data_IF_447435551271
#
_entry.id   IF_447435551271
#
_cell.length_a   1.000
_cell.length_b   1.000
_cell.length_c   1.000
_cell.angle_alpha   90.00
_cell.angle_beta   90.00
_cell.angle_gamma   90.00
#
_symmetry.space_group_name_H-M   'P 1'
#
loop_
_entity.id
_entity.type
_entity.pdbx_description
1 polymer ?
#
# COMPACT_ATOMS: atom_id res chain seq x y z
N UNK A 1 65.17 -70.17 -38.94
CA UNK A 1 63.62 -70.04 -39.81
C UNK A 1 62.68 -71.24 -39.19
N UNK A 2 61.35 -71.00 -39.45
CA UNK A 2 60.31 -71.67 -39.25
C UNK A 2 59.22 -71.51 -37.82
N UNK A 3 58.14 -70.35 -38.14
CA UNK A 3 57.36 -70.49 -37.24
C UNK A 3 56.57 -71.47 -36.55
N UNK A 4 55.89 -71.35 -35.45
CA UNK A 4 54.41 -71.88 -36.19
C UNK A 4 53.53 -70.77 -34.91
N UNK A 5 52.45 -70.13 -35.85
CA UNK A 5 51.47 -70.03 -35.08
C UNK A 5 50.68 -69.74 -33.81
N UNK A 6 49.38 -68.70 -33.45
CA UNK A 6 48.81 -67.93 -32.89
C UNK A 6 48.08 -68.42 -31.61
N UNK A 7 48.40 -68.09 -30.48
CA UNK A 7 46.93 -68.68 -29.11
C UNK A 7 46.20 -67.26 -29.22
N UNK A 8 44.85 -67.29 -28.96
CA UNK A 8 43.76 -66.75 -29.16
C UNK A 8 43.75 -65.70 -28.12
N UNK A 9 43.43 -64.54 -27.51
CA UNK A 9 43.85 -63.89 -26.41
C UNK A 9 42.41 -64.21 -25.63
N UNK A 10 42.20 -63.94 -23.91
CA UNK A 10 41.84 -64.45 -23.22
C UNK A 10 41.01 -63.06 -22.46
N UNK A 11 39.07 -63.20 -22.25
CA UNK A 11 38.43 -62.37 -22.01
C UNK A 11 39.29 -60.63 -21.13
N UNK A 12 38.40 -59.75 -21.62
CA UNK A 12 38.26 -58.31 -21.07
C UNK A 12 37.81 -58.10 -20.05
N UNK A 13 38.34 -58.12 -18.38
CA UNK A 13 37.41 -58.24 -17.34
C UNK A 13 36.73 -56.82 -17.16
N UNK A 14 35.49 -56.32 -17.04
CA UNK A 14 34.55 -55.23 -16.84
C UNK A 14 34.92 -54.47 -15.60
N UNK A 15 35.74 -53.88 -15.02
CA UNK A 15 36.16 -53.50 -13.68
C UNK A 15 37.11 -52.10 -13.86
N UNK A 16 37.21 -51.65 -14.71
CA UNK A 16 37.99 -50.02 -14.88
C UNK A 16 37.05 -49.03 -15.17
N UNK A 17 36.47 -48.27 -13.59
CA UNK A 17 36.04 -46.82 -14.02
C UNK A 17 35.55 -46.62 -12.29
N UNK A 18 36.65 -47.06 -11.67
CA UNK A 18 36.59 -46.31 -10.18
C UNK A 18 36.99 -44.93 -9.57
N UNK A 19 35.78 -44.18 -9.73
CA UNK A 19 35.59 -42.52 -9.40
C UNK A 19 37.11 -42.35 -8.11
N UNK A 20 37.80 -41.74 -8.75
CA UNK A 20 38.17 -40.00 -7.75
C UNK A 20 37.57 -39.63 -7.53
N UNK A 21 37.19 -39.27 -5.57
CA UNK A 21 36.10 -38.49 -5.35
C UNK A 21 37.40 -37.17 -4.71
N UNK A 22 36.78 -36.42 -5.55
CA UNK A 22 37.34 -34.54 -6.03
C UNK A 22 36.56 -34.54 -3.89
N UNK A 23 36.96 -34.12 -3.17
CA UNK A 23 36.81 -33.98 -2.17
C UNK A 23 36.18 -32.41 -1.96
N UNK A 24 35.15 -32.54 -0.56
CA UNK A 24 34.34 -31.17 -1.25
C UNK A 24 34.96 -30.16 -0.87
N UNK A 25 35.11 -29.11 -1.68
CA UNK A 25 35.83 -27.82 -1.68
C UNK A 25 35.14 -26.74 -0.26
N UNK A 26 35.54 -27.25 0.56
CA UNK A 26 35.28 -26.27 1.94
C UNK A 26 35.74 -24.72 2.23
N UNK A 27 35.35 -23.90 1.21
CA UNK A 27 35.02 -22.85 1.49
C UNK A 27 34.31 -22.50 2.48
N UNK A 28 34.60 -21.49 3.38
CA UNK A 28 34.11 -20.71 4.82
C UNK A 28 32.76 -20.47 3.77
N UNK A 29 31.84 -20.85 4.69
CA UNK A 29 30.75 -20.46 4.39
C UNK A 29 30.97 -18.56 4.81
N UNK A 30 30.32 -18.16 3.69
CA UNK A 30 30.83 -16.35 2.80
C UNK A 30 30.30 -15.60 4.31
N UNK A 31 30.79 -15.00 5.00
CA UNK A 31 30.58 -14.16 6.14
C UNK A 31 28.76 -13.72 5.54
N UNK A 32 28.02 -13.78 5.80
CA UNK A 32 26.57 -13.51 6.28
C UNK A 32 27.11 -12.12 6.23
N UNK A 33 26.00 -11.34 4.98
CA UNK A 33 26.51 -9.76 5.18
C UNK A 33 25.61 -9.50 6.01
N UNK A 34 25.52 -9.01 6.96
CA UNK A 34 24.38 -8.45 7.82
C UNK A 34 23.38 -7.95 7.33
N UNK A 35 22.27 -8.46 7.49
CA UNK A 35 21.26 -8.25 7.09
C UNK A 35 21.06 -6.55 7.37
N UNK A 36 20.69 -5.76 6.50
CA UNK A 36 20.57 -4.54 6.94
C UNK A 36 19.37 -3.80 7.97
N UNK A 37 19.75 -2.87 9.04
CA UNK A 37 19.11 -2.68 10.10
C UNK A 37 17.19 -2.27 9.51
N UNK A 38 16.35 -2.23 10.60
CA UNK A 38 15.15 -2.65 9.70
C UNK A 38 14.62 -1.09 10.77
N UNK A 39 13.95 -0.25 9.47
CA UNK A 39 13.13 0.68 10.28
C UNK A 39 11.84 0.51 10.46
N UNK A 40 11.26 0.90 11.56
CA UNK A 40 9.40 0.86 11.92
C UNK A 40 8.86 1.73 12.35
N UNK A 41 8.07 2.72 11.40
CA UNK A 41 7.12 3.79 11.46
C UNK A 41 5.76 3.84 12.02
N UNK A 42 5.57 4.02 13.34
CA UNK A 42 3.78 4.13 13.29
C UNK A 42 3.65 5.55 12.76
N UNK A 43 2.88 5.90 11.76
CA UNK A 43 2.55 6.92 11.57
C UNK A 43 1.18 6.72 11.65
N UNK A 44 0.59 8.14 12.30
CA UNK A 44 -0.71 8.69 12.77
C UNK A 44 -1.09 10.09 12.16
N UNK A 45 -2.28 9.87 12.07
CA UNK A 45 -3.06 11.74 11.83
C UNK A 45 -2.66 12.39 12.63
N UNK A 46 -2.53 12.08 13.77
CA UNK A 46 -2.48 12.95 15.15
C UNK A 46 -2.14 12.98 16.60
N UNK A 47 -1.88 13.90 17.37
CA UNK A 47 -1.69 13.21 18.74
C UNK A 47 -3.00 12.79 19.31
N UNK A 48 -2.83 11.24 20.38
CA UNK A 48 -3.47 10.65 20.59
C UNK A 48 -4.06 9.79 20.33
N UNK A 49 -3.85 9.45 18.73
CA UNK A 49 -4.19 8.15 17.91
C UNK A 49 -3.98 7.01 18.80
N UNK A 50 -2.93 6.74 19.49
CA UNK A 50 -2.34 5.36 20.15
C UNK A 50 -0.73 5.17 19.01
N UNK A 51 0.01 6.27 18.92
CA UNK A 51 0.98 5.19 17.96
C UNK A 51 2.01 5.16 19.22
N UNK A 52 2.46 5.40 19.84
CA UNK A 52 2.82 5.44 21.58
C UNK A 52 2.99 4.14 22.15
N UNK A 53 1.17 3.82 22.33
CA UNK A 53 0.75 2.50 22.82
C UNK A 53 1.04 1.28 21.95
N UNK A 54 0.63 1.78 20.65
CA UNK A 54 1.01 0.40 19.74
C UNK A 54 2.56 0.15 19.68
N UNK A 55 3.50 1.00 19.68
CA UNK A 55 4.76 0.91 19.04
C UNK A 55 5.20 0.26 20.18
N UNK A 56 4.91 0.74 21.74
CA UNK A 56 5.21 -0.26 23.05
C UNK A 56 4.45 -1.50 23.30
N UNK A 57 3.59 -1.77 22.45
CA UNK A 57 2.82 -3.17 22.54
C UNK A 57 4.18 -4.13 21.82
N UNK A 58 4.12 -3.71 20.48
CA UNK A 58 5.00 -4.46 19.83
C UNK A 58 6.19 -4.57 20.32
N UNK A 59 7.04 -3.56 20.59
CA UNK A 59 8.26 -3.94 21.42
C UNK A 59 7.92 -4.95 22.69
N UNK A 60 6.81 -5.00 23.04
CA UNK A 60 6.57 -5.94 24.37
C UNK A 60 6.66 -7.46 23.57
N UNK A 61 6.30 -7.62 22.40
CA UNK A 61 5.80 -8.81 21.69
C UNK A 61 7.23 -9.09 21.53
N UNK A 62 8.19 -8.69 21.12
CA UNK A 62 10.17 -8.40 20.64
C UNK A 62 10.48 -9.08 21.84
N UNK A 63 10.26 -8.54 22.82
CA UNK A 63 11.02 -8.49 24.08
C UNK A 63 10.69 -10.14 24.76
N UNK A 64 9.08 -10.11 24.80
CA UNK A 64 8.53 -11.55 25.07
C UNK A 64 9.25 -12.52 24.41
N UNK A 65 9.33 -12.74 22.88
CA UNK A 65 10.16 -13.29 21.95
C UNK A 65 11.72 -13.79 22.23
N UNK A 66 12.35 -13.00 23.24
CA UNK A 66 13.79 -12.94 23.65
C UNK A 66 14.40 -11.77 22.68
N UNK A 67 14.02 -10.99 22.02
CA UNK A 67 14.89 -10.08 21.30
C UNK A 67 15.16 -9.18 22.22
N UNK A 68 16.70 -8.79 22.36
CA UNK A 68 16.94 -7.59 22.98
C UNK A 68 16.13 -6.29 22.63
N UNK A 69 15.27 -5.73 23.61
CA UNK A 69 14.87 -4.83 22.94
C UNK A 69 15.03 -3.21 23.87
N UNK A 70 15.68 -2.37 23.80
CA UNK A 70 15.75 -1.11 24.53
C UNK A 70 15.02 -0.01 24.29
N UNK A 71 14.26 0.57 25.32
CA UNK A 71 13.89 1.91 24.88
C UNK A 71 14.89 3.73 25.08
N UNK A 72 14.94 3.65 24.23
CA UNK A 72 16.12 5.06 24.19
C UNK A 72 15.00 6.62 24.64
N UNK A 73 14.10 6.70 24.05
CA UNK A 73 12.98 7.48 24.55
C UNK A 73 11.50 7.31 23.98
N UNK A 74 10.69 7.79 25.29
CA UNK A 74 9.49 7.78 25.24
C UNK A 74 8.56 8.64 25.88
N UNK A 75 7.54 9.03 24.93
CA UNK A 75 6.94 10.49 25.65
C UNK A 75 5.56 9.73 25.89
N UNK A 76 5.16 9.64 27.43
CA UNK A 76 3.46 9.37 28.18
C UNK A 76 2.79 10.30 27.74
N UNK A 77 2.84 11.91 27.78
CA UNK A 77 2.30 12.88 27.88
C UNK A 77 1.22 13.00 29.11
N UNK A 78 1.99 12.01 30.23
CA UNK A 78 1.03 12.19 31.60
C UNK A 78 0.01 11.15 31.46
N UNK A 79 0.25 9.60 30.40
CA UNK A 79 -0.96 8.89 29.93
C UNK A 79 -0.48 7.22 31.21
N UNK A 80 -0.66 7.09 32.36
CA UNK A 80 -0.65 6.18 32.34
C UNK A 80 -0.91 5.00 32.61
N UNK A 81 -1.66 4.34 31.04
CA UNK A 81 -1.83 3.43 30.53
C UNK A 81 -0.43 2.93 29.72
N UNK A 82 0.09 3.75 28.62
CA UNK A 82 1.02 4.60 28.15
C UNK A 82 2.53 3.81 29.03
N UNK A 83 2.12 4.96 30.37
CA UNK A 83 3.52 4.53 31.54
C UNK A 83 3.52 3.06 32.22
N UNK A 84 2.46 2.29 31.71
CA UNK A 84 2.62 0.89 32.15
C UNK A 84 3.19 0.07 31.74
N UNK A 85 3.20 0.54 30.45
CA UNK A 85 4.00 -0.13 29.37
C UNK A 85 5.07 -0.66 29.24
N UNK A 86 6.01 0.58 29.93
CA UNK A 86 7.34 0.72 30.06
C UNK A 86 7.94 -0.40 31.03
N UNK A 87 6.88 -0.62 31.93
CA UNK A 87 7.57 -1.59 33.04
C UNK A 87 7.99 -3.29 32.55
N UNK A 88 8.95 -3.40 32.49
CA UNK A 88 9.22 -4.64 32.18
C UNK A 88 10.33 -4.95 30.39
N UNK A 89 10.47 -3.16 30.05
CA UNK A 89 11.29 -3.29 28.97
C UNK A 89 12.53 -2.25 29.43
N UNK A 90 13.59 -2.60 29.37
CA UNK A 90 15.04 -1.88 29.59
C UNK A 90 15.17 -0.67 28.99
N UNK A 91 15.29 0.65 29.98
CA UNK A 91 15.31 1.94 29.50
C UNK A 91 16.87 2.74 29.46
N UNK A 92 17.23 2.85 28.56
CA UNK A 92 18.36 3.78 28.71
C UNK A 92 18.22 5.15 29.46
N UNK A 93 18.64 5.73 30.23
CA UNK A 93 18.67 6.49 30.64
C UNK A 93 18.84 7.70 30.15
N UNK A 94 18.27 8.96 29.96
CA UNK A 94 18.00 10.45 29.35
C UNK A 94 19.54 10.74 29.68
N UNK A 95 19.81 12.27 28.83
CA UNK A 95 21.39 12.81 29.25
C UNK A 95 20.59 13.90 29.44
N UNK A 96 21.19 14.76 30.63
CA UNK A 96 20.92 16.01 31.04
C UNK A 96 21.85 16.49 30.19
N UNK A 97 21.45 17.73 29.10
CA UNK A 97 22.31 18.72 28.71
C UNK A 97 21.27 19.94 29.41
N UNK A 98 22.75 20.98 29.89
CA UNK A 98 22.59 22.20 30.18
C UNK A 98 22.73 23.35 28.58
N UNK A 99 21.47 23.80 28.73
CA UNK A 99 21.11 24.91 27.72
C UNK A 99 20.42 26.01 28.35
N UNK A 100 21.49 27.55 28.19
CA UNK A 100 20.92 28.32 28.97
C UNK A 100 20.77 28.34 30.35
N UNK A 101 19.64 28.25 31.17
CA UNK A 101 19.89 28.18 32.65
C UNK A 101 18.58 27.22 32.79
N UNK A 102 18.61 26.27 31.57
CA UNK A 102 17.65 25.22 32.08
C UNK A 102 18.60 23.49 31.69
N UNK A 103 18.09 22.95 32.33
CA UNK A 103 18.48 21.39 32.05
C UNK A 103 17.51 20.97 31.72
N UNK A 104 18.11 20.01 30.28
CA UNK A 104 16.74 19.39 29.46
C UNK A 104 17.03 18.29 28.97
N UNK A 105 16.60 17.43 29.13
CA UNK A 105 16.19 15.81 29.15
C UNK A 105 16.56 15.58 27.74
N UNK A 106 17.25 14.79 26.97
CA UNK A 106 17.44 14.24 25.85
C UNK A 106 18.00 12.56 25.30
N UNK A 107 17.30 11.64 24.58
CA UNK A 107 18.14 10.83 24.52
C UNK A 107 19.39 10.65 24.03
N UNK A 108 20.13 9.45 25.03
CA UNK A 108 21.31 9.03 25.17
C UNK A 108 21.89 8.30 23.97
N UNK A 109 22.28 9.23 22.99
CA UNK A 109 22.58 7.97 21.70
C UNK A 109 24.06 7.32 21.84
N UNK A 110 25.04 8.23 22.01
CA UNK A 110 25.82 7.59 23.00
C UNK A 110 26.10 5.88 23.83
N UNK A 111 24.96 6.36 24.44
CA UNK A 111 24.69 5.46 25.48
C UNK A 111 24.13 3.95 24.41
N UNK A 112 23.29 3.86 23.87
CA UNK A 112 22.26 3.27 22.93
C UNK A 112 23.75 2.73 21.90
N UNK A 113 24.17 3.31 21.26
CA UNK A 113 25.57 2.63 20.32
C UNK A 113 26.31 1.55 21.17
N UNK A 114 26.93 2.40 22.45
CA UNK A 114 27.18 1.62 23.29
C UNK A 114 26.85 -0.22 23.71
N UNK A 115 25.95 0.07 23.97
CA UNK A 115 24.86 -0.68 24.48
C UNK A 115 24.21 -1.86 23.62
N UNK A 116 24.73 -1.66 22.02
CA UNK A 116 24.05 -2.32 20.79
C UNK A 116 22.72 -3.18 20.67
N UNK A 117 21.60 -2.60 21.35
CA UNK A 117 20.45 -3.33 21.48
C UNK A 117 20.14 -3.92 20.01
N UNK A 118 18.96 -5.03 19.98
CA UNK A 118 18.71 -5.66 19.08
C UNK A 118 17.76 -4.66 17.85
N UNK A 119 16.99 -4.08 19.17
CA UNK A 119 15.89 -2.83 18.81
C UNK A 119 15.97 -1.95 19.71
N UNK A 120 15.96 -0.69 18.94
CA UNK A 120 15.49 0.45 20.35
C UNK A 120 14.28 1.40 19.80
N UNK A 121 13.25 1.56 20.70
CA UNK A 121 12.38 2.38 20.66
C UNK A 121 12.94 3.70 20.59
N UNK A 122 12.45 4.52 19.93
CA UNK A 122 12.75 6.13 19.76
C UNK A 122 11.28 6.98 19.44
N UNK A 123 10.58 7.57 19.97
CA UNK A 123 9.17 8.29 20.17
C UNK A 123 9.45 9.63 19.80
N UNK A 124 8.73 10.23 19.15
CA UNK A 124 8.34 11.60 18.49
C UNK A 124 10.29 12.14 17.57
N UNK A 125 10.12 11.16 16.37
CA UNK A 125 11.04 11.37 15.33
C UNK A 125 10.91 12.91 14.78
N UNK A 126 9.85 13.77 14.29
CA UNK A 126 10.13 14.91 14.34
C UNK A 126 10.75 15.99 15.58
N UNK A 127 11.33 15.55 16.49
CA UNK A 127 11.46 16.09 17.64
C UNK A 127 12.88 16.90 16.95
N UNK A 128 13.03 18.04 17.69
CA UNK A 128 14.29 18.90 17.55
C UNK A 128 15.44 19.03 18.22
N UNK A 129 16.65 18.23 18.55
CA UNK A 129 16.94 18.06 19.59
C UNK A 129 18.17 19.22 20.47
N UNK A 130 18.21 19.36 21.98
CA UNK A 130 18.58 20.23 22.55
C UNK A 130 19.65 20.86 21.89
N UNK A 131 20.09 21.73 21.88
CA UNK A 131 21.51 22.28 21.32
C UNK A 131 22.24 22.12 21.50
N UNK A 132 23.51 21.64 21.54
CA UNK A 132 24.82 21.03 21.87
C UNK A 132 24.59 19.00 21.83
N UNK A 133 23.24 18.93 20.95
CA UNK A 133 23.14 17.59 21.15
C UNK A 133 24.53 17.34 19.57
N UNK A 134 24.72 16.05 19.41
CA UNK A 134 25.78 15.61 18.39
C UNK A 134 24.12 15.68 16.96
N UNK A 135 23.21 15.92 16.91
CA UNK A 135 22.45 16.20 15.63
C UNK A 135 21.80 17.05 16.47
N UNK A 136 21.13 17.51 15.12
CA UNK A 136 19.80 18.77 14.82
C UNK A 136 18.61 18.45 15.21
N UNK A 137 18.34 16.90 14.73
CA UNK A 137 17.26 16.33 14.49
C UNK A 137 16.40 14.69 15.33
N UNK A 138 16.23 14.81 16.01
CA UNK A 138 16.25 13.11 16.81
C UNK A 138 16.14 12.43 15.22
N UNK A 139 15.50 12.72 13.96
CA UNK A 139 15.53 11.38 12.95
C UNK A 139 16.99 10.98 12.22
N UNK A 140 18.04 11.67 12.67
CA UNK A 140 19.39 11.78 12.50
C UNK A 140 19.92 11.28 13.47
N UNK A 141 19.44 10.74 14.38
CA UNK A 141 19.77 10.04 15.80
C UNK A 141 19.40 8.33 15.13
N UNK A 142 17.93 8.56 14.82
CA UNK A 142 17.58 7.25 14.30
C UNK A 142 18.38 6.74 13.13
N UNK A 143 18.45 7.49 12.23
CA UNK A 143 19.45 7.09 10.94
C UNK A 143 20.94 6.75 11.41
N UNK A 144 21.40 7.28 12.38
CA UNK A 144 22.79 6.66 12.71
C UNK A 144 22.59 5.48 13.63
N UNK A 145 21.80 5.22 14.34
CA UNK A 145 21.29 4.05 15.11
C UNK A 145 20.86 2.90 13.88
N UNK A 146 20.33 2.73 12.90
CA UNK A 146 20.65 2.10 11.36
C UNK A 146 21.84 1.76 10.83
N UNK A 147 22.60 2.60 10.74
CA UNK A 147 23.37 2.56 10.34
C UNK A 147 24.65 2.09 11.13
N UNK A 148 24.71 1.94 12.32
CA UNK A 148 25.04 1.12 13.57
C UNK A 148 24.96 -0.43 13.46
N UNK A 149 23.61 -1.10 12.22
CA UNK A 149 22.98 -1.96 12.76
C UNK A 149 22.09 -2.13 13.60
N UNK A 150 21.01 -1.04 14.03
CA UNK A 150 20.17 -1.17 15.75
C UNK A 150 19.29 -1.07 14.48
N UNK A 151 18.01 -2.08 14.73
CA UNK A 151 16.78 -1.91 14.76
C UNK A 151 15.73 -0.43 15.55
N UNK A 152 15.01 0.04 14.59
CA UNK A 152 14.25 1.28 15.44
C UNK A 152 13.24 1.28 14.98
N UNK A 153 12.09 1.27 15.95
CA UNK A 153 10.74 1.64 16.05
C UNK A 153 11.15 3.11 16.52
N UNK A 154 10.13 3.85 15.55
CA UNK A 154 9.96 5.17 16.08
C UNK A 154 8.63 5.57 15.50
N UNK A 155 8.27 6.92 16.09
CA UNK A 155 6.38 6.99 15.98
C UNK A 155 6.13 8.21 15.49
N UNK A 156 5.37 9.05 14.32
CA UNK A 156 5.33 10.48 13.54
C UNK A 156 4.09 10.59 13.11
N UNK A 157 3.76 11.64 13.57
CA UNK A 157 2.45 12.35 13.44
C UNK A 157 2.64 12.73 11.43
N UNK A 158 1.32 12.34 10.74
CA UNK A 158 1.65 13.49 9.16
C UNK A 158 1.85 14.86 9.17
N UNK A 159 1.42 15.61 9.98
CA UNK A 159 1.68 17.05 9.94
C UNK A 159 3.18 17.24 9.76
N UNK A 160 3.98 16.41 10.63
CA UNK A 160 5.44 16.09 10.42
C UNK A 160 6.46 16.32 9.53
N UNK A 161 5.38 15.66 7.71
CA UNK A 161 6.05 15.60 7.43
C UNK A 161 6.14 17.31 6.43
N UNK A 162 7.41 17.16 6.00
CA UNK A 162 8.04 18.37 5.12
C UNK A 162 6.84 18.88 4.36
N UNK A 163 6.78 17.83 3.19
CA UNK A 163 5.59 18.13 1.85
C UNK A 163 4.55 18.67 2.27
N UNK A 164 4.10 18.17 3.14
CA UNK A 164 2.80 18.28 3.96
C UNK A 164 2.60 19.77 4.90
N UNK A 165 3.29 20.02 4.98
CA UNK A 165 3.31 21.20 5.62
C UNK A 165 2.52 23.05 5.54
N UNK A 166 2.65 22.61 3.90
CA UNK A 166 1.88 23.88 3.34
C UNK A 166 0.02 23.54 3.40
N UNK A 167 -0.41 22.13 3.07
CA UNK A 167 -1.34 21.58 3.69
C UNK A 167 -2.22 21.74 4.52
N UNK A 168 -1.07 21.60 5.71
CA UNK A 168 -1.49 21.64 7.11
C UNK A 168 -1.48 22.79 7.62
N UNK A 169 -0.84 24.17 7.51
CA UNK A 169 -0.55 25.10 7.57
C UNK A 169 -1.93 26.18 7.16
N UNK A 170 -2.56 25.55 5.99
CA UNK A 170 -3.56 26.38 5.61
C UNK A 170 -5.36 25.80 6.04
N UNK A 171 -5.26 25.19 6.93
CA UNK A 171 -6.14 24.14 7.65
C UNK A 171 -6.34 24.56 8.84
N UNK A 172 -5.16 24.53 9.47
CA UNK A 172 -5.30 24.31 10.88
C UNK A 172 -4.44 25.69 11.45
N UNK A 173 -4.79 26.81 10.92
CA UNK A 173 -3.94 28.00 11.45
C UNK A 173 -2.33 27.78 12.41
N UNK A 174 -2.05 26.83 12.67
CA UNK A 174 -0.71 26.36 13.21
C UNK A 174 0.49 26.01 12.60
N UNK A 175 1.68 26.90 13.06
CA UNK A 175 3.27 26.71 12.09
C UNK A 175 3.69 25.62 12.86
N UNK A 176 3.92 24.74 11.70
CA UNK A 176 4.49 23.37 12.41
C UNK A 176 5.97 23.79 12.34
N UNK A 177 6.96 23.81 13.26
CA UNK A 177 7.93 24.27 13.19
C UNK A 177 9.06 23.08 13.23
N UNK A 178 8.61 21.65 13.77
CA UNK A 178 9.50 20.29 13.54
C UNK A 178 8.74 19.33 12.45
N UNK A 179 9.84 19.03 11.71
CA UNK A 179 9.77 18.54 10.53
C UNK A 179 10.67 17.26 10.40
N UNK A 180 10.41 16.26 9.41
CA UNK A 180 11.04 15.25 8.94
C UNK A 180 11.07 15.02 7.54
N UNK A 181 12.14 15.34 6.52
CA UNK A 181 12.03 15.17 5.34
C UNK A 181 11.27 13.91 4.81
N UNK A 182 10.39 13.60 3.97
CA UNK A 182 9.72 12.65 3.26
C UNK A 182 10.41 11.51 2.72
N UNK A 183 11.79 11.83 2.26
CA UNK A 183 12.97 10.86 1.99
C UNK A 183 12.97 10.11 3.39
N UNK A 184 13.37 10.38 4.35
CA UNK A 184 12.97 9.63 5.81
C UNK A 184 12.27 8.28 6.04
N UNK A 185 10.92 8.96 5.16
CA UNK A 185 9.86 7.54 5.26
C UNK A 185 10.23 6.75 4.27
N UNK A 186 10.51 6.90 3.14
CA UNK A 186 11.20 6.02 2.21
C UNK A 186 12.08 4.57 2.46
N UNK A 187 13.03 5.33 3.55
CA UNK A 187 13.88 4.85 4.26
C UNK A 187 13.05 3.23 4.86
N UNK A 188 12.20 3.82 5.53
CA UNK A 188 11.23 2.73 6.31
C UNK A 188 10.80 1.32 5.76
N UNK A 189 11.31 0.37 6.66
CA UNK A 189 11.16 -1.16 5.76
C UNK A 189 9.76 -1.69 6.24
N UNK A 190 9.15 -0.56 6.77
CA UNK A 190 7.74 -0.58 7.65
C UNK A 190 6.87 0.34 7.83
N UNK A 191 5.98 0.88 7.61
CA UNK A 191 5.21 2.13 8.49
C UNK A 191 3.82 1.56 8.24
N UNK A 192 3.59 1.71 9.72
CA UNK A 192 2.11 1.52 10.37
C UNK A 192 1.01 2.51 10.44
N UNK A 193 0.25 1.98 10.09
CA UNK A 193 -0.72 3.63 9.74
C UNK A 193 -1.51 2.68 11.39
N UNK A 194 -1.74 4.24 12.59
CA UNK A 194 -2.54 3.75 13.62
C UNK A 194 -3.53 4.88 13.45
N UNK A 195 -4.83 4.54 12.96
CA UNK A 195 -5.72 5.53 12.58
C UNK A 195 -6.71 4.80 14.25
N UNK A 196 -7.58 5.89 14.51
CA UNK A 196 -9.24 6.02 15.11
C UNK A 196 -9.83 7.18 13.99
N UNK A 197 -11.00 6.87 14.16
CA UNK A 197 -12.30 8.19 14.06
C UNK A 197 -12.35 8.99 15.05
N UNK A 198 -12.22 10.49 13.99
CA UNK A 198 -11.94 11.76 14.44
C UNK A 198 -13.43 12.20 15.31
N UNK A 199 -14.72 11.52 15.97
CA UNK A 199 -15.42 11.53 16.91
C UNK A 199 -14.40 10.62 18.36
N UNK A 200 -13.74 9.66 18.05
CA UNK A 200 -13.28 9.23 18.89
C UNK A 200 -11.85 9.08 19.54
N UNK A 201 -11.35 10.22 18.52
CA UNK A 201 -10.03 11.08 18.77
C UNK A 201 -11.03 12.27 19.41
N UNK A 202 -11.73 13.06 19.00
CA UNK A 202 -12.31 14.18 20.10
C UNK A 202 -12.32 13.56 21.33
N UNK A 203 -13.34 12.82 21.38
CA UNK A 203 -14.00 12.48 22.82
C UNK A 203 -12.78 12.25 23.74
N UNK A 204 -11.60 11.47 23.42
CA UNK A 204 -10.33 10.90 24.21
C UNK A 204 -9.92 12.48 24.22
N UNK A 205 -9.64 13.76 23.30
CA UNK A 205 -9.28 14.78 23.90
C UNK A 205 -10.37 15.42 24.84
N UNK A 206 -11.39 15.29 24.91
CA UNK A 206 -12.81 15.84 25.70
C UNK A 206 -12.47 15.33 27.45
N UNK A 207 -12.16 13.31 27.08
CA UNK A 207 -11.82 12.80 28.55
C UNK A 207 -10.32 13.04 29.00
N UNK A 208 -9.66 13.98 28.16
CA UNK A 208 -8.73 14.62 29.12
C UNK A 208 -7.08 13.67 28.72
N UNK A 209 -7.33 12.59 28.13
CA UNK A 209 -6.47 11.73 27.46
C UNK A 209 -5.39 11.60 27.14
N UNK A 210 -5.83 13.56 26.53
CA UNK A 210 -4.67 13.88 25.53
C UNK A 210 -4.15 14.91 25.75
N UNK A 211 -4.31 16.19 26.34
CA UNK A 211 -4.24 17.25 27.19
C UNK A 211 -4.53 17.76 28.20
N UNK A 212 -4.40 18.75 28.93
CA UNK A 212 -4.98 19.03 30.03
C UNK A 212 -6.23 19.73 29.70
N UNK A 213 -6.64 19.67 30.80
CA UNK A 213 -8.29 19.91 30.88
C UNK A 213 -8.54 21.61 30.13
N UNK A 214 -7.62 22.56 30.48
CA UNK A 214 -7.48 23.72 30.32
C UNK A 214 -7.37 24.19 28.39
N UNK A 215 -6.66 23.03 27.85
CA UNK A 215 -5.95 23.03 26.66
C UNK A 215 -7.36 22.52 25.70
N UNK A 216 -8.06 22.26 26.12
CA UNK A 216 -9.04 21.24 25.78
C UNK A 216 -9.95 22.23 24.66
N UNK A 217 -10.99 22.99 25.10
CA UNK A 217 -11.57 23.81 24.29
C UNK A 217 -10.73 24.75 23.10
N UNK A 218 -9.62 25.19 23.53
CA UNK A 218 -8.89 25.92 22.64
C UNK A 218 -8.22 24.96 21.22
N UNK A 219 -7.86 23.59 21.66
CA UNK A 219 -7.81 22.53 21.03
C UNK A 219 -8.59 22.09 20.03
N UNK A 220 -9.88 21.90 20.60
CA UNK A 220 -11.04 21.52 19.88
C UNK A 220 -11.39 22.63 18.88
N UNK A 221 -11.62 23.78 19.38
CA UNK A 221 -11.41 24.82 18.46
C UNK A 221 -10.66 25.03 17.22
N UNK A 222 -9.38 24.64 17.19
CA UNK A 222 -8.17 24.63 16.18
C UNK A 222 -7.74 23.46 15.88
N UNK A 223 -6.70 22.43 15.81
CA UNK A 223 -6.36 21.58 15.54
C UNK A 223 -6.85 20.50 15.44
N UNK A 224 -7.99 20.31 16.51
CA UNK A 224 -8.68 19.40 16.82
C UNK A 224 -10.25 19.57 15.88
N UNK A 225 -10.61 20.31 15.31
CA UNK A 225 -11.51 20.66 14.14
C UNK A 225 -12.26 19.05 13.48
N UNK A 226 -13.24 18.69 13.33
CA UNK A 226 -13.72 17.62 12.39
C UNK A 226 -12.85 18.00 10.96
N UNK A 227 -13.17 18.78 10.64
CA UNK A 227 -12.66 19.04 9.10
C UNK A 227 -11.26 19.07 8.82
N UNK A 228 -10.42 19.42 10.12
CA UNK A 228 -8.86 19.33 9.67
C UNK A 228 -8.42 17.51 10.40
N UNK A 229 -8.96 17.09 11.30
CA UNK A 229 -8.67 15.69 11.67
C UNK A 229 -9.29 14.71 10.13
N UNK A 230 -10.43 15.13 9.57
CA UNK A 230 -10.61 14.21 8.44
C UNK A 230 -9.44 14.54 7.18
N UNK A 231 -8.48 15.60 6.78
CA UNK A 231 -7.92 16.10 6.21
C UNK A 231 -6.25 15.14 6.74
N UNK A 232 -5.95 15.53 8.03
CA UNK A 232 -5.13 14.58 8.50
C UNK A 232 -4.75 13.18 8.66
N UNK A 233 -6.39 12.62 8.83
CA UNK A 233 -6.70 11.05 9.08
C UNK A 233 -6.45 10.23 7.23
N UNK A 234 -7.28 11.36 5.96
CA UNK A 234 -6.81 11.17 4.57
C UNK A 234 -5.67 11.08 4.10
N UNK A 235 -4.79 11.93 4.29
CA UNK A 235 -3.30 12.04 4.10
C UNK A 235 -2.55 11.22 4.82
N UNK A 236 -3.11 10.79 6.07
CA UNK A 236 -1.87 9.30 6.61
C UNK A 236 -2.38 8.53 6.23
N UNK A 237 -3.59 7.82 5.73
CA UNK A 237 -3.41 6.75 5.14
C UNK A 237 -3.48 6.57 3.63
N UNK A 238 -3.47 8.62 3.01
CA UNK A 238 -3.17 7.75 1.27
C UNK A 238 -1.64 7.74 1.37
N UNK A 239 -0.63 8.31 2.23
CA UNK A 239 0.99 8.41 2.30
C UNK A 239 1.12 6.68 2.43
N UNK A 240 0.40 6.48 3.75
CA UNK A 240 0.78 4.68 3.66
C UNK A 240 0.51 4.18 2.55
N UNK A 241 -0.56 3.58 2.03
CA UNK A 241 -1.01 3.35 0.33
C UNK A 241 0.33 3.36 -0.39
N UNK A 242 1.09 5.08 -0.45
CA UNK A 242 1.85 4.95 -1.59
C UNK A 242 2.95 4.30 -0.68
N UNK A 243 3.46 4.20 0.40
CA UNK A 243 4.92 3.82 0.87
C UNK A 243 4.59 1.81 0.85
N UNK A 244 3.31 1.49 1.04
CA UNK A 244 3.16 0.11 0.22
C UNK A 244 3.50 -0.48 -0.89
N UNK A 245 2.57 0.62 -1.75
CA UNK A 245 2.66 0.47 -2.79
C UNK A 245 4.15 0.31 -3.64
N UNK A 246 4.98 1.19 -3.38
CA UNK A 246 6.22 1.48 -3.16
C UNK A 246 7.40 0.31 -3.04
N UNK A 247 7.54 0.12 -1.88
CA UNK A 247 8.17 -1.01 -1.09
C UNK A 247 7.43 -2.58 -2.26
N UNK A 248 6.78 -2.75 -2.49
CA UNK A 248 5.82 -3.79 -3.14
C UNK A 248 6.59 -3.56 -4.78
N UNK A 249 7.14 -2.67 -5.27
CA UNK A 249 7.37 -2.24 -6.36
C UNK A 249 9.15 -2.40 -6.57
N UNK A 250 9.53 -1.71 -5.44
CA UNK A 250 11.07 -2.47 -5.31
C UNK A 250 11.02 -4.15 -5.14
N UNK A 251 10.68 -4.33 -4.30
CA UNK A 251 10.37 -5.84 -3.97
C UNK A 251 10.41 -6.72 -5.09
N UNK A 252 9.67 -6.15 -5.67
CA UNK A 252 9.24 -7.25 -7.12
C UNK A 252 10.43 -6.59 -8.79
N UNK A 253 10.98 -5.35 -8.32
CA UNK A 253 11.82 -5.14 -9.48
C UNK A 253 13.48 -5.98 -9.11
N UNK A 254 13.95 -6.04 -7.46
CA UNK A 254 14.64 -7.04 -6.90
C UNK A 254 15.03 -8.24 -6.85
N UNK A 255 13.26 -8.62 -6.97
CA UNK A 255 13.05 -10.28 -7.02
C UNK A 255 12.98 -11.02 -8.92
N UNK A 256 13.17 -9.82 -9.34
CA UNK A 256 12.81 -10.08 -10.94
C UNK A 256 11.44 -10.14 -11.23
N UNK A 257 10.52 -10.26 -10.42
CA UNK A 257 9.46 -10.37 -10.38
C UNK A 257 8.57 -9.15 -11.93
N UNK A 258 7.45 -9.52 -12.28
CA UNK A 258 7.31 -9.09 -13.12
C UNK A 258 6.23 -7.65 -12.47
N UNK A 259 5.84 -6.45 -12.98
CA UNK A 259 5.41 -5.19 -12.19
C UNK A 259 3.90 -5.56 -11.33
N UNK A 260 3.71 -4.64 -10.93
CA UNK A 260 2.58 -4.97 -10.42
C UNK A 260 0.97 -4.77 -10.88
N UNK A 261 0.74 -5.80 -10.83
CA UNK A 261 -0.81 -5.94 -11.96
C UNK A 261 -1.19 -4.53 -11.61
N UNK A 262 -1.26 -4.02 -12.38
CA UNK A 262 -2.57 -2.61 -12.31
C UNK A 262 -3.61 -3.02 -12.02
N UNK A 263 -3.93 -2.32 -10.86
CA UNK A 263 -5.43 -2.29 -10.32
C UNK A 263 -6.47 -2.65 -11.29
N UNK A 264 -6.93 -4.04 -11.47
CA UNK A 264 -7.83 -4.81 -12.50
C UNK A 264 -9.26 -3.57 -12.35
N UNK A 265 -9.74 -2.90 -13.54
CA UNK A 265 -10.81 -2.00 -13.85
C UNK A 265 -11.72 -2.81 -14.86
N UNK A 266 -13.21 -3.01 -14.39
CA UNK A 266 -14.17 -3.43 -14.74
C UNK A 266 -14.67 -2.95 -15.74
N UNK A 267 -15.19 -2.68 -16.86
CA UNK A 267 -15.96 -2.41 -17.99
C UNK A 267 -17.24 -3.18 -18.31
N UNK A 268 -18.07 -2.86 -18.30
CA UNK A 268 -19.61 -3.71 -18.67
C UNK A 268 -20.34 -2.76 -19.74
N UNK A 269 -20.21 -3.30 -20.92
CA UNK A 269 -20.69 -2.50 -22.19
C UNK A 269 -22.42 -2.71 -22.44
N UNK A 270 -23.02 -1.56 -22.55
CA UNK A 270 -24.61 -1.23 -22.38
C UNK A 270 -24.80 -1.32 -23.96
N UNK A 271 -26.21 -2.09 -24.00
CA UNK A 271 -26.82 -1.50 -24.71
C UNK A 271 -28.23 -1.22 -25.31
N UNK A 272 -28.94 -0.54 -25.75
CA UNK A 272 -30.41 -0.43 -25.75
C UNK A 272 -31.78 -1.35 -25.80
N UNK A 273 -30.94 -2.75 -25.52
CA UNK A 273 -31.30 -3.75 -26.32
C UNK A 273 -31.91 -4.86 -24.57
N UNK A 274 -32.94 -5.64 -24.80
CA UNK A 274 -32.99 -6.20 -23.45
C UNK A 274 -32.16 -6.71 -22.55
N UNK A 275 -31.90 -7.39 -21.02
CA UNK A 275 -30.85 -7.83 -20.24
C UNK A 275 -29.45 -7.01 -20.03
N UNK A 276 -29.53 -6.02 -19.93
CA UNK A 276 -28.59 -4.86 -19.39
C UNK A 276 -28.66 -5.00 -17.87
N UNK A 277 -29.46 -5.60 -17.25
CA UNK A 277 -29.96 -5.87 -15.75
C UNK A 277 -28.60 -7.34 -15.33
N UNK A 278 -28.75 -8.15 -16.04
CA UNK A 278 -28.09 -9.36 -15.77
C UNK A 278 -26.40 -8.60 -16.39
N UNK A 279 -26.03 -8.14 -17.09
CA UNK A 279 -24.98 -7.86 -17.25
C UNK A 279 -24.43 -6.60 -16.15
N UNK A 280 -25.06 -5.79 -15.75
CA UNK A 280 -24.58 -4.93 -14.75
C UNK A 280 -24.63 -5.46 -13.50
N UNK A 281 -25.51 -6.54 -13.26
CA UNK A 281 -25.28 -7.70 -12.09
C UNK A 281 -23.88 -8.72 -12.08
N UNK A 282 -23.52 -8.53 -13.40
CA UNK A 282 -22.79 -9.14 -13.34
C UNK A 282 -21.37 -8.82 -13.31
N UNK A 283 -21.17 -7.42 -13.99
CA UNK A 283 -20.32 -6.66 -13.75
C UNK A 283 -20.23 -6.42 -12.03
N UNK A 284 -21.00 -5.91 -11.58
CA UNK A 284 -20.99 -5.30 -10.04
C UNK A 284 -20.41 -6.31 -9.36
N UNK A 285 -20.79 -7.72 -9.70
CA UNK A 285 -20.11 -9.35 -8.91
C UNK A 285 -18.49 -8.86 -9.09
N UNK A 286 -18.05 -8.85 -10.32
CA UNK A 286 -16.44 -8.43 -10.51
C UNK A 286 -15.86 -7.76 -10.11
N UNK A 287 -16.53 -6.28 -10.23
CA UNK A 287 -16.05 -5.56 -9.15
C UNK A 287 -15.79 -5.78 -7.72
N UNK A 288 -17.03 -6.13 -7.52
CA UNK A 288 -16.94 -6.25 -6.21
C UNK A 288 -15.57 -7.09 -5.50
N UNK A 289 -15.21 -8.51 -6.05
CA UNK A 289 -14.53 -9.33 -5.80
C UNK A 289 -12.74 -8.58 -5.91
N UNK A 290 -12.85 -7.71 -6.89
CA UNK A 290 -11.73 -7.37 -7.56
C UNK A 290 -11.46 -6.31 -6.66
N UNK A 291 -12.42 -5.55 -5.53
CA UNK A 291 -12.73 -4.51 -4.70
C UNK A 291 -11.96 -2.86 -5.51
N UNK A 292 -12.98 -2.88 -6.52
CA UNK A 292 -11.91 -1.79 -7.90
C UNK A 292 -13.53 -1.04 -8.13
N UNK A 293 -13.46 0.32 -8.95
CA UNK A 293 -14.54 0.98 -9.06
C UNK A 293 -14.65 0.04 -11.20
N UNK A 294 -15.60 0.55 -11.37
CA UNK A 294 -16.10 0.10 -12.45
C UNK A 294 -16.77 0.72 -13.29
N UNK A 295 -16.95 1.11 -14.51
CA UNK A 295 -17.13 1.57 -15.47
C UNK A 295 -18.43 0.83 -16.20
N UNK A 296 -20.11 1.65 -16.83
CA UNK A 296 -21.07 0.89 -17.81
C UNK A 296 -20.96 2.08 -18.61
N UNK A 297 -20.02 1.11 -19.61
CA UNK A 297 -20.36 2.49 -20.86
C UNK A 297 -21.24 2.04 -21.92
N UNK A 298 -21.61 3.01 -22.52
CA UNK A 298 -22.52 2.92 -23.54
C UNK A 298 -22.06 3.69 -24.70
N UNK A 299 -22.42 3.22 -26.31
CA UNK A 299 -21.67 4.31 -27.19
C UNK A 299 -22.95 4.18 -28.22
N UNK A 300 -23.19 5.68 -28.30
CA UNK A 300 -24.03 6.25 -29.53
C UNK A 300 -23.35 6.26 -31.02
N UNK A 301 -23.78 5.72 -31.49
CA UNK A 301 -23.62 6.33 -32.92
C UNK A 301 -24.26 6.97 -33.78
N UNK A 302 -23.86 7.72 -34.69
CA UNK A 302 -24.63 8.46 -35.67
C UNK A 302 -25.52 7.61 -36.68
N UNK A 303 -26.15 6.59 -36.98
CA UNK A 303 -26.63 5.77 -37.64
C UNK A 303 -27.77 5.52 -36.33
N UNK A 304 -27.64 5.29 -34.87
CA UNK A 304 -28.96 5.39 -34.03
C UNK A 304 -29.23 6.17 -33.65
N UNK A 305 -29.98 7.47 -33.95
CA UNK A 305 -30.56 8.50 -33.54
C UNK A 305 -31.94 8.02 -32.38
N UNK A 306 -31.71 7.38 -31.21
CA UNK A 306 -32.08 6.43 -30.70
C UNK A 306 -32.93 7.14 -30.13
N UNK A 307 -33.06 8.33 -29.58
CA UNK A 307 -33.97 9.04 -28.93
C UNK A 307 -35.08 9.54 -29.74
N UNK A 308 -34.69 9.98 -31.34
CA UNK A 308 -36.13 9.86 -32.48
C UNK A 308 -36.21 8.78 -32.99
N UNK A 309 -35.69 7.68 -33.15
CA UNK A 309 -35.96 6.27 -33.82
C UNK A 309 -36.50 5.25 -32.59
N UNK A 310 -36.23 4.72 -31.97
CA UNK A 310 -36.58 3.77 -30.77
C UNK A 310 -36.53 4.33 -28.91
N UNK A 311 -38.00 4.91 -29.10
CA UNK A 311 -38.31 5.59 -27.21
C UNK A 311 -38.17 4.23 -26.72
N UNK A 312 -38.50 3.44 -26.52
CA UNK A 312 -38.33 2.57 -26.00
C UNK A 312 -36.63 1.56 -25.49
N UNK A 313 -36.12 1.39 -26.63
CA UNK A 313 -34.63 1.13 -26.67
C UNK A 313 -34.43 2.37 -25.72
N UNK A 314 -34.08 3.48 -25.86
CA UNK A 314 -33.93 4.76 -24.65
C UNK A 314 -34.54 5.09 -23.70
N UNK A 315 -35.37 4.29 -23.04
CA UNK A 315 -36.19 4.59 -21.77
C UNK A 315 -35.73 3.18 -20.92
N UNK A 316 -35.05 2.06 -21.46
CA UNK A 316 -34.24 0.80 -21.44
C UNK A 316 -33.14 1.04 -20.83
N UNK A 317 -32.55 2.10 -21.86
CA UNK A 317 -31.16 2.50 -21.51
C UNK A 317 -30.58 3.22 -20.49
N UNK A 318 -31.97 4.37 -20.13
CA UNK A 318 -31.99 4.98 -19.04
C UNK A 318 -31.86 4.45 -17.77
N UNK A 319 -33.36 3.01 -17.67
CA UNK A 319 -33.18 2.57 -16.54
C UNK A 319 -32.09 1.65 -15.97
N UNK A 320 -31.10 0.92 -16.98
CA UNK A 320 -30.11 0.53 -17.04
C UNK A 320 -29.07 1.22 -16.28
N UNK A 321 -28.54 2.45 -17.14
CA UNK A 321 -27.77 3.76 -16.45
C UNK A 321 -28.05 3.99 -14.92
N UNK A 322 -29.36 4.25 -14.58
CA UNK A 322 -29.93 4.19 -12.85
C UNK A 322 -29.36 2.83 -12.25
N UNK A 323 -29.52 1.86 -12.73
CA UNK A 323 -29.51 0.79 -11.77
C UNK A 323 -27.89 0.91 -11.88
N UNK A 324 -27.10 0.81 -13.42
CA UNK A 324 -25.24 0.97 -13.01
C UNK A 324 -24.82 1.74 -11.95
N UNK A 325 -25.27 3.13 -11.57
CA UNK A 325 -25.54 4.01 -10.72
C UNK A 325 -25.76 3.45 -9.26
N UNK A 326 -26.88 2.97 -9.28
CA UNK A 326 -27.14 2.54 -8.08
C UNK A 326 -26.35 1.02 -7.31
N UNK A 327 -25.73 0.47 -8.07
CA UNK A 327 -25.03 -0.80 -8.52
C UNK A 327 -23.34 -0.21 -7.93
N UNK A 328 -23.22 1.26 -8.18
CA UNK A 328 -21.89 1.60 -7.97
C UNK A 328 -20.74 2.13 -8.98
N UNK A 329 -21.35 1.67 -10.18
CA UNK A 329 -20.79 2.03 -11.74
C UNK A 329 -20.61 3.51 -12.05
N UNK A 330 -19.32 3.73 -12.43
CA UNK A 330 -19.30 4.79 -13.49
C UNK A 330 -20.00 4.81 -15.00
N UNK A 331 -21.53 5.74 -15.20
CA UNK A 331 -21.64 5.18 -15.89
C UNK A 331 -21.24 6.46 -17.19
N UNK A 332 -20.83 6.45 -18.38
CA UNK A 332 -20.02 6.96 -19.40
C UNK A 332 -20.77 6.37 -20.58
N UNK A 333 -20.87 7.50 -21.51
CA UNK A 333 -21.74 7.60 -22.32
C UNK A 333 -20.95 8.62 -23.57
N UNK A 334 -20.38 7.48 -24.45
CA UNK A 334 -19.24 8.11 -25.66
C UNK A 334 -20.15 8.30 -27.16
N UNK A 335 -19.68 8.65 -27.71
CA UNK A 335 -19.95 9.06 -29.03
C UNK A 335 -18.95 8.75 -30.06
N UNK A 336 -18.99 7.59 -31.16
CA UNK A 336 -18.18 7.26 -32.23
C UNK A 336 -18.87 6.54 -33.44
N UNK A 337 -17.93 6.68 -34.23
CA UNK A 337 -18.69 6.27 -35.53
C UNK A 337 -18.45 4.86 -35.46
N UNK A 338 -17.62 4.30 -34.79
CA UNK A 338 -17.73 2.40 -34.62
C UNK A 338 -17.68 1.92 -33.06
N UNK A 339 -18.60 1.48 -32.76
CA UNK A 339 -18.61 0.73 -31.26
C UNK A 339 -17.45 0.39 -30.83
N UNK A 340 -17.15 -0.48 -31.80
CA UNK A 340 -15.68 -1.34 -31.21
C UNK A 340 -14.85 -0.70 -30.74
N UNK A 341 -14.16 0.53 -31.71
CA UNK A 341 -13.06 1.17 -31.74
C UNK A 341 -12.91 2.25 -30.50
N UNK A 342 -14.59 2.91 -30.83
CA UNK A 342 -14.51 3.65 -29.33
C UNK A 342 -14.59 2.98 -28.08
N UNK A 343 -14.73 1.44 -27.98
CA UNK A 343 -14.80 0.83 -26.10
C UNK A 343 -13.70 0.38 -26.75
N UNK A 344 -12.25 -0.03 -27.89
CA UNK A 344 -11.20 -0.06 -27.33
C UNK A 344 -10.58 1.13 -27.21
N UNK A 345 -10.61 2.23 -27.70
CA UNK A 345 -9.84 3.70 -27.50
C UNK A 345 -10.05 3.60 -25.76
N UNK A 346 -11.46 3.77 -25.23
CA UNK A 346 -11.94 3.58 -24.24
C UNK A 346 -11.09 2.84 -23.15
N UNK A 347 -11.30 1.37 -23.32
CA UNK A 347 -10.39 0.71 -22.37
C UNK A 347 -9.16 0.62 -22.46
N UNK A 348 -8.21 1.14 -23.68
CA UNK A 348 -6.90 1.65 -23.59
C UNK A 348 -6.80 2.59 -22.17
N UNK A 349 -7.01 3.72 -22.52
CA UNK A 349 -7.21 4.71 -22.00
C UNK A 349 -7.37 4.75 -20.52
N UNK A 350 -8.35 4.00 -20.19
CA UNK A 350 -8.92 3.61 -18.63
C UNK A 350 -7.90 2.91 -18.30
N UNK A 351 -7.03 2.19 -19.16
CA UNK A 351 -6.42 0.93 -18.35
C UNK A 351 -7.52 -0.28 -17.89
N UNK A 352 -8.40 -0.61 -18.41
CA UNK A 352 -9.34 -1.78 -18.62
C UNK A 352 -8.92 -3.48 -18.80
N UNK A 353 -9.08 -3.69 -17.53
CA UNK A 353 -8.39 -5.50 -17.78
C UNK A 353 -9.88 -6.47 -17.60
N UNK A 354 -11.15 -5.94 -17.26
CA UNK A 354 -11.98 -6.84 -17.22
C UNK A 354 -13.30 -6.45 -18.55
N UNK A 355 -13.83 -6.79 -19.30
CA UNK A 355 -14.94 -6.28 -19.69
C UNK A 355 -16.06 -7.56 -20.29
N UNK A 356 -17.22 -6.81 -19.80
CA UNK A 356 -18.34 -7.71 -19.86
C UNK A 356 -19.31 -7.77 -21.08
N UNK A 357 -19.84 -8.13 -21.97
CA UNK A 357 -20.64 -8.17 -22.99
C UNK A 357 -21.57 -8.28 -22.96
N UNK A 358 -22.63 -8.18 -23.27
CA UNK A 358 -24.09 -8.89 -23.49
C UNK A 358 -23.87 -9.70 -25.34
N UNK A 359 -24.24 -11.13 -25.10
CA UNK A 359 -24.42 -12.10 -26.31
C UNK A 359 -25.14 -11.60 -27.61
N UNK A 360 -24.51 -10.87 -28.25
CA UNK A 360 -25.36 -10.00 -29.71
C UNK A 360 -26.77 -11.40 -29.98
N UNK A 361 -27.59 -10.95 -30.18
CA UNK A 361 -28.48 -11.31 -31.11
C UNK A 361 -28.75 -11.80 -32.27
N UNK A 362 -27.75 -11.26 -33.37
CA UNK A 362 -27.44 -11.38 -34.44
C UNK A 362 -27.73 -12.76 -34.79
N UNK A 363 -27.94 -13.00 -36.29
CA UNK A 363 -28.24 -14.57 -36.94
C UNK A 363 -26.07 -14.18 -37.07
N UNK A 364 -26.04 -15.93 -37.15
CA UNK A 364 -24.17 -16.05 -37.34
C UNK A 364 -23.88 -15.55 -38.70
N UNK A 365 -24.75 -15.36 -39.40
CA UNK A 365 -24.80 -14.21 -40.91
C UNK A 365 -24.54 -12.85 -40.75
N UNK A 366 -24.66 -12.79 -39.98
CA UNK A 366 -25.09 -11.14 -39.63
C UNK A 366 -23.96 -10.97 -39.28
N UNK A 367 -23.25 -11.68 -38.21
CA UNK A 367 -22.11 -11.05 -38.18
C UNK A 367 -20.75 -11.64 -38.77
N UNK A 368 -21.20 -12.70 -39.74
CA UNK A 368 -19.61 -12.95 -40.71
C UNK A 368 -19.86 -11.44 -41.83
N UNK A 369 -21.10 -10.65 -42.44
CA UNK A 369 -21.09 -9.48 -43.09
C UNK A 369 -20.26 -8.42 -42.17
N UNK A 370 -20.57 -7.88 -41.16
CA UNK A 370 -20.38 -6.62 -40.26
C UNK A 370 -19.50 -6.75 -39.07
N UNK A 371 -18.74 -7.94 -38.92
CA UNK A 371 -17.90 -8.31 -37.77
C UNK A 371 -18.54 -7.83 -36.55
N UNK A 372 -18.36 -9.10 -36.04
CA UNK A 372 -18.91 -8.65 -34.31
C UNK A 372 -18.26 -7.84 -33.78
N UNK A 373 -18.27 -6.63 -32.91
CA UNK A 373 -17.87 -5.53 -32.12
C UNK A 373 -17.28 -6.68 -31.21
N UNK A 374 -17.25 -7.59 -30.56
CA UNK A 374 -16.80 -8.50 -29.53
C UNK A 374 -15.27 -9.35 -30.09
N UNK A 375 -15.38 -9.47 -31.19
CA UNK A 375 -14.41 -10.28 -32.31
C UNK A 375 -13.50 -9.18 -32.48
N UNK A 376 -13.57 -7.54 -33.06
CA UNK A 376 -12.84 -6.69 -33.03
C UNK A 376 -12.15 -6.24 -31.77
N UNK A 377 -13.03 -6.22 -30.66
CA UNK A 377 -12.59 -6.34 -29.50
C UNK A 377 -11.39 -6.54 -28.78
N UNK A 378 -11.46 -8.18 -29.13
CA UNK A 378 -10.65 -9.35 -28.79
C UNK A 378 -9.46 -9.97 -29.50
N UNK A 379 -9.58 -8.63 -30.65
CA UNK A 379 -8.14 -9.02 -32.05
C UNK A 379 -7.37 -7.84 -30.95
N UNK A 380 -7.42 -7.10 -30.62
CA UNK A 380 -6.85 -5.15 -30.16
C UNK A 380 -6.77 -5.80 -29.04
N UNK A 381 -7.30 -6.30 -28.13
CA UNK A 381 -7.17 -6.21 -26.67
C UNK A 381 -6.95 -7.53 -26.07
N UNK A 382 -5.99 -8.47 -26.25
CA UNK A 382 -5.08 -9.38 -26.35
C UNK A 382 -4.83 -9.45 -25.24
N UNK A 383 -4.89 -8.67 -23.75
CA UNK A 383 -4.56 -8.55 -22.13
C UNK A 383 -5.88 -8.98 -21.15
N UNK A 384 -6.91 -8.57 -22.12
CA UNK A 384 -8.63 -8.16 -21.42
C UNK A 384 -9.13 -9.39 -21.45
N UNK A 385 -9.53 -9.97 -19.88
CA UNK A 385 -10.44 -11.05 -19.63
C UNK A 385 -11.81 -10.66 -20.28
N UNK A 386 -12.01 -11.48 -21.01
CA UNK A 386 -13.58 -10.80 -21.48
C UNK A 386 -14.75 -11.82 -21.33
N UNK A 387 -15.84 -11.55 -20.62
CA UNK A 387 -16.91 -12.35 -20.16
C UNK A 387 -18.20 -11.83 -20.95
N UNK A 388 -18.63 -13.02 -21.65
CA UNK A 388 -19.97 -13.32 -22.42
C UNK A 388 -21.24 -13.57 -21.65
N UNK A 389 -22.48 -12.90 -21.32
CA UNK A 389 -23.54 -13.05 -20.91
C UNK A 389 -24.29 -13.27 -21.47
N UNK A 390 -24.83 -14.45 -21.75
CA UNK A 390 -25.71 -14.79 -22.67
C UNK A 390 -26.98 -14.54 -22.49
N UNK A 391 -27.91 -13.62 -23.54
CA UNK A 391 -29.55 -13.34 -22.74
C UNK A 391 -30.63 -14.35 -23.13
N UNK A 392 -31.68 -14.02 -21.87
CA UNK A 392 -32.57 -15.18 -22.22
C UNK A 392 -33.54 -14.55 -23.33
N UNK A 393 -33.75 -15.74 -23.80
CA UNK A 393 -35.07 -15.20 -24.66
C UNK A 393 -36.24 -15.39 -24.03
N UNK A 394 -36.87 -14.41 -24.12
CA UNK A 394 -38.37 -14.24 -24.05
C UNK A 394 -39.10 -15.34 -24.34
N UNK A 395 -39.55 -16.39 -24.21
CA UNK A 395 -40.43 -17.20 -25.04
C UNK A 395 -41.47 -16.42 -24.67
N UNK A 396 -41.81 -16.26 -26.48
CA UNK A 396 -43.58 -15.85 -26.78
C UNK A 396 -44.05 -16.32 -25.91
#
# INVERSE_FOLDING_TARGET
MIEPQPVNPLPEDPAQHEVLASAPDLRPPAEAVPEPAKLRVYLGAAPGVGKTYRMLEHAHQLHKSGVDVVIGVVETHGRAETAALLDGLEIIPQKDIQYRAVTLREMDLDGILARKPQFCVVDELAHSNVPGSRHRKRYEDVLELLDAGINVMTAVNIQHLETLNDAVSRSASTQIRETVPDSFLKRADEVVNVDITVDELRSRLRDGKIYAPEKVEQALANFFRKGNLNMLRELALRTTAEQVSSAAAEYRRTQGLEQAPIPEKVMVCLTSRPGAERLLRVGARIAGRLATNWYAVYVDTPSKDLRNKNPEGFARLEEAERMARELGAHVVNLKGKSVADTLIDFARQENISHVVFGQSARSRFEILFRGSVLNRFLAEMRETTVQVVPFQRVKK
#
